data_IF_662567822349
#
_entry.id   IF_662567822349
#
_cell.length_a   1.000
_cell.length_b   1.000
_cell.length_c   1.000
_cell.angle_alpha   90.00
_cell.angle_beta   90.00
_cell.angle_gamma   90.00
#
_symmetry.space_group_name_H-M   'P 1'
#
loop_
_entity.id
_entity.type
_entity.pdbx_description
1 polymer ?
#
# COMPACT_ATOMS: atom_id res chain seq x y z
N UNK A 1 17.41 -6.77 3.12
CA UNK A 1 15.81 -6.86 2.27
C UNK A 1 16.23 -5.98 1.32
N UNK A 2 15.38 -5.95 -0.01
CA UNK A 2 15.65 -4.61 -0.97
C UNK A 2 14.24 -3.96 -0.81
N UNK A 3 14.48 -3.03 -0.82
CA UNK A 3 13.33 -1.95 -1.14
C UNK A 3 13.43 -1.38 -2.52
N UNK A 4 12.32 -1.24 -3.73
CA UNK A 4 12.33 -0.65 -4.75
C UNK A 4 10.80 0.21 -4.58
N UNK A 5 10.99 1.02 -4.97
CA UNK A 5 9.48 1.83 -5.04
C UNK A 5 8.74 2.18 -6.26
N UNK A 6 7.84 1.81 -6.48
CA UNK A 6 7.23 2.47 -7.89
C UNK A 6 6.07 3.25 -7.91
N UNK A 7 5.48 4.04 -8.64
CA UNK A 7 4.52 5.31 -9.03
C UNK A 7 3.60 4.84 -9.83
N UNK A 8 2.29 4.87 -9.72
CA UNK A 8 1.17 5.48 -10.48
C UNK A 8 0.32 6.29 -10.49
N UNK A 9 0.18 6.76 -11.35
CA UNK A 9 -0.55 7.92 -11.89
C UNK A 9 -2.19 8.01 -12.20
N UNK A 10 -2.61 6.68 -12.37
CA UNK A 10 -4.03 6.09 -12.21
C UNK A 10 -5.01 6.10 -11.62
N UNK A 11 -6.34 6.52 -11.36
CA UNK A 11 -7.05 6.04 -10.54
C UNK A 11 -7.00 4.47 -10.40
N UNK A 12 -7.36 4.27 -9.22
CA UNK A 12 -7.30 2.86 -8.48
C UNK A 12 -8.34 2.31 -9.05
N UNK A 13 -9.40 1.04 -9.53
CA UNK A 13 -10.64 0.51 -9.53
C UNK A 13 -11.10 0.26 -8.29
N UNK A 14 -12.73 0.69 -7.66
CA UNK A 14 -13.52 0.55 -6.86
C UNK A 14 -12.21 -0.51 -5.85
N UNK A 15 -12.59 -1.54 -6.44
CA UNK A 15 -11.93 -2.92 -5.23
C UNK A 15 -10.61 -3.42 -5.64
N UNK A 16 -9.95 -3.16 -6.62
CA UNK A 16 -8.66 -3.84 -7.59
C UNK A 16 -8.27 -3.06 -8.18
N UNK A 17 -6.88 -2.83 -8.18
CA UNK A 17 -5.88 -2.12 -9.48
C UNK A 17 -4.77 -3.64 -9.92
N UNK A 18 -5.00 -4.01 -11.36
CA UNK A 18 -4.13 -4.77 -12.20
C UNK A 18 -2.56 -3.64 -12.29
N UNK A 19 -1.87 -4.80 -11.92
CA UNK A 19 0.30 -4.40 -11.91
C UNK A 19 0.64 -5.08 -12.75
N UNK A 20 1.57 -4.75 -13.51
CA UNK A 20 2.05 -5.76 -14.14
C UNK A 20 3.54 -4.94 -13.83
N UNK A 21 4.75 -5.88 -13.45
CA UNK A 21 6.17 -5.84 -12.88
C UNK A 21 6.66 -6.25 -14.04
N UNK A 22 8.26 -5.56 -14.61
CA UNK A 22 9.01 -6.01 -14.98
C UNK A 22 9.18 -7.83 -14.51
N UNK A 23 9.64 -8.48 -15.62
CA UNK A 23 9.71 -9.60 -15.33
C UNK A 23 11.45 -10.01 -14.58
N UNK A 24 12.47 -8.94 -14.27
CA UNK A 24 13.13 -9.16 -13.79
C UNK A 24 12.88 -9.31 -11.99
N UNK A 25 11.83 -8.65 -12.09
CA UNK A 25 11.09 -8.15 -10.55
C UNK A 25 10.35 -9.41 -10.10
N UNK A 26 9.57 -10.11 -11.06
CA UNK A 26 8.24 -11.22 -10.65
C UNK A 26 9.39 -12.55 -10.73
N UNK A 27 10.27 -13.02 -10.01
CA UNK A 27 10.38 -14.22 -9.93
C UNK A 27 10.34 -15.61 -9.38
N UNK A 28 9.29 -15.20 -8.76
CA UNK A 28 9.01 -16.32 -7.48
C UNK A 28 7.26 -16.37 -7.24
N UNK A 29 6.63 -17.34 -6.45
CA UNK A 29 5.58 -17.16 -5.85
C UNK A 29 5.71 -15.75 -5.16
N UNK A 30 4.32 -15.31 -5.28
CA UNK A 30 3.81 -14.09 -4.16
C UNK A 30 4.38 -14.76 -2.54
N UNK A 31 4.73 -13.66 -1.70
CA UNK A 31 4.68 -14.01 -0.06
C UNK A 31 4.23 -13.08 0.55
N UNK A 32 3.18 -13.12 0.79
CA UNK A 32 2.52 -12.11 1.42
C UNK A 32 2.55 -11.92 2.75
N UNK A 33 2.64 -10.91 3.00
CA UNK A 33 3.28 -10.14 4.62
C UNK A 33 2.11 -10.04 5.20
N UNK A 34 2.31 -10.40 6.87
CA UNK A 34 0.57 -10.32 7.84
C UNK A 34 1.07 -8.63 8.28
N UNK A 35 -0.53 -7.91 8.54
CA UNK A 35 -0.77 -6.92 9.32
C UNK A 35 0.43 -6.40 9.39
N UNK A 36 1.20 -7.17 10.67
CA UNK A 36 2.34 -6.46 11.35
C UNK A 36 3.99 -6.49 10.71
N UNK A 37 3.57 -7.24 9.42
CA UNK A 37 5.21 -7.80 8.21
C UNK A 37 5.07 -5.94 7.39
N UNK A 38 3.42 -5.87 7.10
CA UNK A 38 3.85 -4.51 6.68
C UNK A 38 4.12 -3.33 7.24
N UNK A 39 3.38 -3.38 8.31
CA UNK A 39 3.87 -2.29 9.35
C UNK A 39 5.37 -2.04 9.86
N UNK A 40 6.00 -3.29 9.86
CA UNK A 40 7.84 -3.19 10.12
C UNK A 40 8.26 -3.05 8.63
N UNK A 41 7.85 -3.61 7.39
CA UNK A 41 8.45 -2.98 6.39
C UNK A 41 8.17 -1.52 6.29
N UNK A 42 7.37 -1.10 6.23
CA UNK A 42 7.11 0.23 6.18
C UNK A 42 7.68 1.62 7.74
N UNK A 43 8.13 0.78 8.65
CA UNK A 43 8.76 1.29 9.55
C UNK A 43 10.55 1.45 9.15
N UNK A 44 10.37 0.24 8.22
CA UNK A 44 11.89 0.00 7.79
C UNK A 44 12.33 1.13 6.90
N UNK A 45 11.31 1.04 5.42
CA UNK A 45 11.14 2.27 4.38
C UNK A 45 11.23 3.58 5.06
N UNK A 46 10.59 3.65 5.73
CA UNK A 46 10.26 5.60 6.25
C UNK A 46 10.95 6.05 7.49
N UNK A 47 11.34 4.94 8.38
CA UNK A 47 11.79 5.30 9.51
C UNK A 47 10.92 5.15 10.97
N UNK A 48 11.54 4.23 11.67
CA UNK A 48 10.89 3.80 12.69
C UNK A 48 10.25 4.97 13.86
N UNK A 49 10.84 5.94 13.75
CA UNK A 49 10.00 6.91 14.17
C UNK A 49 9.34 7.70 13.71
N UNK A 50 9.04 7.30 12.54
CA UNK A 50 8.17 8.71 11.58
C UNK A 50 6.77 7.28 11.79
N UNK A 51 6.56 6.53 11.77
CA UNK A 51 5.66 5.57 11.52
C UNK A 51 5.15 5.01 12.48
N UNK A 52 3.83 4.72 13.03
CA UNK A 52 3.17 4.97 14.22
C UNK A 52 1.59 3.82 13.43
N UNK A 53 0.88 3.36 14.84
CA UNK A 53 -0.27 3.06 14.29
C UNK A 53 -1.12 3.95 15.00
N UNK A 54 -2.16 4.36 14.80
CA UNK A 54 -3.17 5.18 15.49
C UNK A 54 -4.41 4.93 15.02
N UNK A 55 -5.72 5.22 16.11
CA UNK A 55 -6.84 5.37 15.74
C UNK A 55 -7.45 6.18 15.17
N UNK A 56 -7.76 6.18 14.03
CA UNK A 56 -8.64 6.99 13.20
C UNK A 56 -9.78 7.92 12.86
N UNK A 57 -10.92 8.35 12.89
CA UNK A 57 -12.09 7.49 12.61
C UNK A 57 -12.70 5.97 12.77
N UNK A 58 -12.45 5.63 13.79
CA UNK A 58 -12.87 4.43 14.00
C UNK A 58 -12.33 2.89 13.88
N UNK A 59 -10.95 3.40 12.79
CA UNK A 59 -10.27 2.49 12.23
C UNK A 59 -8.76 2.74 12.69
N UNK A 60 -7.96 1.48 12.47
CA UNK A 60 -6.47 1.53 12.97
C UNK A 60 -5.94 1.19 11.69
N UNK A 61 -5.39 2.64 11.54
CA UNK A 61 -4.21 2.47 10.53
C UNK A 61 -3.08 2.87 10.63
N UNK A 62 -1.93 3.10 9.93
CA UNK A 62 -1.02 2.99 9.80
C UNK A 62 -0.61 4.90 9.57
N UNK A 63 0.28 5.76 10.36
CA UNK A 63 0.35 7.30 9.79
C UNK A 63 1.78 7.15 9.96
N UNK A 64 2.34 8.37 8.96
CA UNK A 64 3.79 8.90 8.78
C UNK A 64 3.64 9.56 9.37
N UNK A 65 4.65 10.25 10.11
CA UNK A 65 4.20 11.78 10.45
C UNK A 65 5.75 12.31 9.99
N UNK A 66 6.17 12.89 9.86
CA UNK A 66 7.19 13.71 10.26
C UNK A 66 7.09 15.76 10.61
N UNK A 67 8.09 16.74 10.05
CA UNK A 67 7.59 17.44 11.02
C UNK A 67 7.06 18.58 10.21
N UNK A 68 6.63 18.14 8.88
CA UNK A 68 5.86 18.88 7.77
C UNK A 68 4.33 18.19 7.86
N UNK A 69 4.43 17.04 7.54
CA UNK A 69 2.99 16.65 6.55
C UNK A 69 2.49 15.01 8.19
N UNK A 70 1.58 14.24 7.75
CA UNK A 70 0.49 13.61 8.13
C UNK A 70 -0.18 12.64 7.21
N UNK A 71 0.77 11.82 7.03
CA UNK A 71 -0.15 11.00 5.84
C UNK A 71 -0.26 9.58 6.75
N UNK A 72 -1.77 8.68 5.88
CA UNK A 72 -2.52 8.01 6.68
C UNK A 72 -1.98 6.61 5.37
N UNK A 73 -1.48 6.07 5.63
CA UNK A 73 -0.93 5.13 4.93
C UNK A 73 -1.73 3.73 4.84
N UNK A 74 -2.87 3.30 3.56
CA UNK A 74 -3.45 2.39 3.57
C UNK A 74 -2.88 1.23 2.65
N UNK A 75 -1.86 0.32 3.56
CA UNK A 75 -1.16 -0.68 2.66
C UNK A 75 -2.20 -2.22 2.72
N UNK A 76 -1.57 -2.94 1.66
CA UNK A 76 -2.32 -3.76 0.67
C UNK A 76 -1.11 -4.66 -0.09
N UNK A 77 -1.15 -6.21 0.17
CA UNK A 77 -0.38 -6.53 -0.35
C UNK A 77 -0.84 -7.29 -1.77
N UNK A 78 0.25 -7.00 -2.49
CA UNK A 78 -0.14 -7.23 -4.22
C UNK A 78 0.25 -8.81 -4.70
N UNK A 79 -0.68 -9.57 -5.17
CA UNK A 79 -0.67 -10.85 -5.25
C UNK A 79 -0.96 -10.95 -6.83
N UNK A 80 -0.99 -12.28 -6.76
CA UNK A 80 -0.89 -13.15 -8.43
C UNK A 80 -2.62 -13.10 -8.36
N UNK A 81 -3.09 -12.51 -9.64
CA UNK A 81 -4.44 -12.98 -10.67
C UNK A 81 -5.35 -14.37 -10.31
N UNK A 82 -4.49 -14.97 -10.53
CA UNK A 82 -4.77 -16.73 -10.87
C UNK A 82 -4.54 -16.99 -12.40
N UNK A 83 -5.09 -17.98 -12.40
CA UNK A 83 -4.84 -18.97 -13.87
C UNK A 83 -5.78 -18.31 -14.77
N UNK A 84 -5.83 -17.99 -15.83
CA UNK A 84 -4.75 -18.24 -16.44
C UNK A 84 -3.90 -16.78 -17.45
N UNK A 85 -4.01 -16.04 -16.30
CA UNK A 85 -2.66 -15.18 -15.79
C UNK A 85 -1.31 -15.10 -15.91
N UNK A 86 -0.52 -14.53 -16.41
CA UNK A 86 1.08 -14.73 -16.70
C UNK A 86 1.20 -14.54 -15.26
N UNK A 87 2.71 -15.21 -14.54
CA UNK A 87 2.47 -15.01 -13.13
C UNK A 87 3.48 -13.24 -12.70
N UNK A 88 3.77 -12.75 -13.84
CA UNK A 88 4.18 -11.34 -13.74
C UNK A 88 3.25 -10.09 -13.43
N UNK A 89 1.64 -10.58 -13.86
CA UNK A 89 0.64 -9.98 -13.75
C UNK A 89 -0.46 -9.97 -11.99
N UNK A 90 -0.01 -8.87 -11.54
CA UNK A 90 -0.20 -8.72 -10.08
C UNK A 90 -1.72 -7.73 -9.82
N UNK A 91 -2.09 -8.04 -8.76
CA UNK A 91 -3.00 -7.06 -8.06
C UNK A 91 -3.13 -6.91 -6.93
N UNK A 92 -4.08 -5.66 -6.35
CA UNK A 92 -3.96 -5.45 -5.27
C UNK A 92 -5.59 -5.21 -5.18
N UNK A 93 -6.30 -5.66 -4.13
CA UNK A 93 -7.70 -5.92 -3.65
C UNK A 93 -7.79 -5.09 -2.62
N UNK A 94 -8.57 -3.83 -2.61
CA UNK A 94 -8.70 -2.66 -1.76
C UNK A 94 -10.23 -3.35 -0.88
N UNK A 95 -10.01 -3.32 0.48
CA UNK A 95 -11.26 -3.43 1.27
C UNK A 95 -12.13 -2.27 0.96
N UNK A 96 -13.07 -2.45 0.79
CA UNK A 96 -14.67 -2.04 0.58
C UNK A 96 -14.62 -0.34 1.44
N UNK A 97 -14.02 -0.58 2.87
CA UNK A 97 -14.09 0.41 3.75
C UNK A 97 -12.84 1.69 3.84
N UNK A 98 -11.76 1.28 2.57
CA UNK A 98 -10.90 2.20 2.24
C UNK A 98 -11.10 3.46 1.79
N UNK A 99 -12.45 3.08 0.35
CA UNK A 99 -13.18 4.77 -0.22
C UNK A 99 -13.40 5.21 0.44
N UNK A 100 -14.60 4.73 1.42
CA UNK A 100 -15.12 5.57 2.39
C UNK A 100 -14.48 6.30 3.75
N UNK A 101 -13.71 5.48 4.22
CA UNK A 101 -12.71 6.39 5.01
C UNK A 101 -12.15 7.45 4.31
N UNK A 102 -11.22 6.77 3.18
CA UNK A 102 -10.71 8.30 2.28
C UNK A 102 -11.46 9.69 2.40
N UNK A 103 -12.77 8.94 2.01
CA UNK A 103 -13.37 10.39 1.74
C UNK A 103 -13.93 11.17 2.91
N UNK A 104 -14.18 10.26 3.81
CA UNK A 104 -14.11 11.01 5.44
C UNK A 104 -13.34 11.70 5.71
N UNK A 105 -11.62 11.30 5.54
CA UNK A 105 -10.58 12.30 5.87
C UNK A 105 -10.46 12.94 5.07
N UNK A 106 -10.39 13.26 3.95
CA UNK A 106 -10.74 14.36 2.77
C UNK A 106 -11.72 15.84 3.72
N UNK A 107 -13.31 15.12 4.42
CA UNK A 107 -14.41 16.00 4.21
C UNK A 107 -13.51 16.28 6.02
N UNK A 108 -13.10 15.79 6.94
CA UNK A 108 -13.51 15.88 7.95
C UNK A 108 -12.18 15.88 9.35
N UNK A 109 -10.79 15.52 8.40
CA UNK A 109 -9.81 15.23 8.81
C UNK A 109 -8.43 16.25 7.85
N UNK A 110 -9.11 17.10 7.10
CA UNK A 110 -7.91 17.50 5.99
C UNK A 110 -6.79 17.97 6.47
N UNK A 111 -6.17 18.20 7.42
CA UNK A 111 -5.14 17.99 8.10
C UNK A 111 -4.21 16.17 7.44
N UNK A 112 -4.88 15.75 7.61
CA UNK A 112 -4.26 14.32 6.87
C UNK A 112 -4.17 14.28 4.87
N UNK A 113 -3.34 13.31 5.01
CA UNK A 113 -2.97 12.81 3.19
C UNK A 113 -2.92 11.35 3.76
N UNK A 114 -3.91 11.03 2.51
CA UNK A 114 -3.90 9.91 2.26
C UNK A 114 -3.27 8.93 1.04
N UNK A 115 -2.41 8.03 1.11
CA UNK A 115 -1.98 7.29 0.26
C UNK A 115 -2.15 5.51 0.25
N UNK A 116 -2.29 5.16 -1.39
CA UNK A 116 -2.88 3.79 -0.92
C UNK A 116 -1.17 3.55 -1.52
N UNK A 117 -0.36 1.77 -0.37
CA UNK A 117 0.65 1.62 -0.83
C UNK A 117 0.28 0.29 -1.21
N UNK A 118 0.90 -0.47 -2.33
CA UNK A 118 0.78 -1.82 -2.70
C UNK A 118 1.80 -2.35 -2.18
N UNK A 119 2.02 -3.45 -2.09
CA UNK A 119 3.55 -4.24 -1.48
C UNK A 119 3.69 -5.73 -1.67
N UNK A 120 4.38 -5.89 -2.83
CA UNK A 120 4.54 -6.98 -3.28
C UNK A 120 5.84 -7.65 -2.40
N UNK A 121 6.00 -9.09 -2.19
CA UNK A 121 7.11 -9.53 -1.16
C UNK A 121 6.81 -10.63 -1.87
N UNK A 122 8.36 -10.53 -2.36
CA UNK A 122 9.38 -12.34 -2.46
C UNK A 122 10.48 -12.38 -2.05
N UNK A 123 10.82 -13.63 -1.72
CA UNK A 123 11.95 -13.94 -1.52
C UNK A 123 12.74 -12.60 -0.17
N UNK A 124 12.84 -12.18 0.38
CA UNK A 124 13.06 -11.47 1.32
C UNK A 124 13.33 -9.47 0.47
N UNK A 125 12.98 -10.15 -0.55
CA UNK A 125 12.98 -8.51 -1.20
C UNK A 125 11.06 -7.74 -1.11
N UNK A 126 10.98 -6.81 -1.16
CA UNK A 126 10.30 -5.55 -1.11
C UNK A 126 9.93 -4.98 -2.01
N UNK A 127 8.75 -4.67 -2.97
CA UNK A 127 8.55 -3.43 -4.17
C UNK A 127 7.35 -3.21 -3.15
N UNK A 128 7.68 -1.84 -3.17
CA UNK A 128 6.63 -0.87 -2.68
C UNK A 128 5.86 0.15 -4.19
N UNK A 129 4.45 0.14 -4.05
CA UNK A 129 3.95 0.62 -5.14
C UNK A 129 2.84 2.09 -4.53
N UNK A 130 3.59 3.01 -4.77
CA UNK A 130 3.12 4.17 -4.50
C UNK A 130 1.49 4.69 -5.25
N UNK A 131 0.07 4.50 -4.92
CA UNK A 131 -0.41 5.05 -5.86
C UNK A 131 -0.96 6.60 -5.59
N UNK A 132 -0.69 7.54 -6.18
CA UNK A 132 -0.49 8.91 -5.72
C UNK A 132 -2.07 9.18 -5.77
N UNK A 133 -3.03 8.84 -6.71
CA UNK A 133 -4.23 9.40 -5.85
C UNK A 133 -5.07 8.12 -4.87
N UNK A 134 -4.95 8.30 -3.79
CA UNK A 134 -5.50 7.82 -3.02
C UNK A 134 -7.78 7.44 -2.76
N UNK A 135 -8.14 8.65 -3.14
CA UNK A 135 -9.56 8.76 -2.87
C UNK A 135 -9.79 9.22 -4.58
N UNK A 136 -10.90 8.79 -4.56
CA UNK A 136 -11.56 8.25 -5.91
C UNK A 136 -12.76 9.23 -6.28
#
# INVERSE_FOLDING_TARGET
>A
MNFTIRKRKNKMNVNSEQIQFDAAVVVAQDQPLTPNGIFEALRHWLGQKNVSKEIILDKSVIVYNNSKTKIILLAKCITYLGNPHPIFKKRIQLPEWYQIFCNNIEKNKPEYDVRFIGIYHYNGNIVFVDFIKACF
#
